data_IF_977165774039
#
_entry.id   IF_977165774039
#
_cell.length_a   1.000
_cell.length_b   1.000
_cell.length_c   1.000
_cell.angle_alpha   90.00
_cell.angle_beta   90.00
_cell.angle_gamma   90.00
#
_symmetry.space_group_name_H-M   'P 1'
#
loop_
_entity.id
_entity.type
_entity.pdbx_description
1 polymer ?
#
# COMPACT_ATOMS: atom_id res chain seq x y z
N UNK A 1 -6.56 -19.59 8.36
CA UNK A 1 -6.67 -18.40 8.65
C UNK A 1 -7.21 -17.50 9.25
N UNK A 2 -6.47 -16.66 10.44
CA UNK A 2 -6.87 -15.57 11.15
C UNK A 2 -8.75 -15.04 10.34
N UNK A 3 -9.45 -14.51 11.05
CA UNK A 3 -10.87 -13.89 10.53
C UNK A 3 -10.21 -12.37 10.86
N UNK A 4 -10.51 -11.13 9.62
CA UNK A 4 -10.81 -9.64 10.05
C UNK A 4 -12.13 -9.34 10.65
N UNK A 5 -13.15 -10.03 10.75
CA UNK A 5 -14.27 -9.85 11.56
C UNK A 5 -13.64 -8.42 12.12
N UNK A 6 -14.52 -7.52 13.01
CA UNK A 6 -14.00 -6.50 13.82
C UNK A 6 -12.85 -6.19 13.86
N UNK A 7 -11.87 -6.04 13.18
CA UNK A 7 -10.25 -5.75 13.37
C UNK A 7 -10.01 -4.71 12.29
N UNK A 8 -9.49 -3.55 13.10
CA UNK A 8 -9.14 -2.59 12.53
C UNK A 8 -8.34 -2.05 11.64
N UNK A 9 -8.60 -1.85 10.29
CA UNK A 9 -7.22 -1.73 9.39
C UNK A 9 -7.29 -0.57 8.81
N UNK A 10 -6.21 0.15 8.48
CA UNK A 10 -5.70 1.81 7.98
C UNK A 10 -5.21 1.26 6.50
N UNK A 11 -5.81 1.84 5.72
CA UNK A 11 -5.77 1.67 4.09
C UNK A 11 -4.88 3.31 3.99
N UNK A 12 -3.87 3.24 3.97
CA UNK A 12 -3.03 4.64 3.07
C UNK A 12 -3.22 4.84 1.69
N UNK A 13 -4.42 5.89 1.12
CA UNK A 13 -4.25 6.56 -0.40
C UNK A 13 -5.76 5.40 -0.67
N UNK A 14 -6.68 5.71 0.09
CA UNK A 14 -7.50 4.27 -0.04
C UNK A 14 -8.88 5.35 -0.91
N UNK A 15 -8.28 6.58 -1.37
CA UNK A 15 -9.90 7.30 -1.96
C UNK A 15 -10.35 6.36 -3.62
N UNK A 16 -8.74 6.45 -4.03
CA UNK A 16 -8.62 5.74 -5.75
C UNK A 16 -8.22 4.68 -6.13
N UNK A 17 -8.69 3.84 -7.33
CA UNK A 17 -7.63 2.51 -7.79
C UNK A 17 -7.62 1.63 -7.06
N UNK A 18 -6.09 1.22 -6.33
CA UNK A 18 -5.83 -0.22 -5.83
C UNK A 18 -6.00 0.46 -4.40
N UNK A 19 -6.12 1.18 -4.11
CA UNK A 19 -6.46 1.87 -2.69
C UNK A 19 -7.81 0.95 -2.30
N UNK A 20 -8.84 1.90 -3.47
CA UNK A 20 -10.37 1.87 -2.91
C UNK A 20 -10.48 0.09 -3.22
N UNK A 21 -10.21 -0.51 -4.04
CA UNK A 21 -10.39 -2.21 -4.60
C UNK A 21 -9.49 -2.58 -2.89
N UNK A 22 -8.77 -2.25 -2.29
CA UNK A 22 -8.03 -2.87 -0.63
C UNK A 22 -9.41 -2.59 -0.09
N UNK A 23 -9.78 -0.95 0.19
CA UNK A 23 -10.83 -0.53 1.13
C UNK A 23 -11.94 -1.69 1.04
N UNK A 24 -12.49 -1.92 0.18
CA UNK A 24 -13.76 -2.60 -0.46
C UNK A 24 -13.96 -3.65 0.26
N UNK A 25 -12.99 -4.60 -0.58
CA UNK A 25 -11.87 -6.08 -0.38
C UNK A 25 -11.95 -6.14 0.98
N UNK A 26 -11.74 -5.39 1.69
CA UNK A 26 -11.15 -6.00 3.32
C UNK A 26 -12.87 -5.16 4.01
N UNK A 27 -13.66 -4.53 3.60
CA UNK A 27 -14.84 -4.23 4.16
C UNK A 27 -15.69 -5.67 3.76
N UNK A 28 -15.70 -6.04 3.07
CA UNK A 28 -16.64 -7.17 2.44
C UNK A 28 -15.99 -8.58 3.36
N UNK A 29 -14.27 -8.74 3.88
CA UNK A 29 -13.92 -9.33 4.79
C UNK A 29 -14.02 -9.58 6.06
N UNK A 30 -15.26 -8.01 6.70
CA UNK A 30 -16.17 -7.69 7.72
C UNK A 30 -14.64 -6.98 8.61
N UNK A 31 -13.64 -6.68 8.00
CA UNK A 31 -12.71 -5.48 8.31
C UNK A 31 -13.39 -4.31 9.07
N UNK A 32 -13.36 -3.34 9.97
CA UNK A 32 -13.48 -1.93 10.61
C UNK A 32 -12.53 -1.49 9.77
N UNK A 33 -12.93 -0.74 8.33
CA UNK A 33 -11.62 -0.46 7.30
C UNK A 33 -11.13 1.04 7.77
N UNK A 34 -10.24 1.80 8.34
CA UNK A 34 -10.10 3.48 8.68
C UNK A 34 -9.53 3.72 7.10
N UNK A 35 -9.81 4.91 6.16
CA UNK A 35 -9.06 5.51 5.05
C UNK A 35 -8.59 6.69 5.45
N UNK A 36 -7.27 6.28 4.60
CA UNK A 36 -6.47 7.91 4.44
C UNK A 36 -6.69 7.97 3.40
N UNK A 37 -7.08 9.68 3.25
CA UNK A 37 -6.37 10.25 1.87
C UNK A 37 -5.56 11.28 2.20
N UNK A 38 -5.53 11.78 1.15
CA UNK A 38 -4.87 13.34 1.14
C UNK A 38 -5.40 14.92 0.48
N UNK A 39 -5.42 14.50 -0.87
CA UNK A 39 -5.98 15.48 -1.62
C UNK A 39 -8.00 15.03 -2.12
N UNK A 40 -7.84 14.10 -2.33
CA UNK A 40 -8.90 13.50 -2.74
C UNK A 40 -10.04 12.86 -1.63
N UNK A 41 -10.65 14.37 -1.32
CA UNK A 41 -12.04 14.48 -0.16
C UNK A 41 -13.16 13.60 -0.99
N UNK A 42 -13.67 13.95 -1.85
CA UNK A 42 -15.11 13.11 -2.21
C UNK A 42 -15.10 12.20 -3.17
N UNK A 43 -13.84 11.52 -3.59
CA UNK A 43 -13.52 10.04 -3.66
C UNK A 43 -13.48 9.35 -2.54
N UNK A 44 -12.77 10.03 -1.53
CA UNK A 44 -12.74 9.58 -0.44
C UNK A 44 -14.28 8.71 0.66
N UNK A 45 -15.02 9.89 0.30
CA UNK A 45 -16.63 9.59 0.86
C UNK A 45 -17.42 9.16 0.07
N UNK A 46 -16.87 8.78 -1.10
CA UNK A 46 -17.45 7.62 -1.69
C UNK A 46 -16.97 6.40 -1.09
N UNK A 47 -15.76 6.66 -0.99
CA UNK A 47 -15.62 5.15 -0.45
C UNK A 47 -15.87 4.72 0.95
N UNK A 48 -16.29 5.97 1.90
CA UNK A 48 -16.73 5.72 3.09
C UNK A 48 -17.64 5.04 2.83
N UNK A 49 -18.91 5.47 2.49
CA UNK A 49 -20.41 5.60 2.52
C UNK A 49 -20.50 4.02 1.75
N UNK A 50 -19.59 3.60 0.66
CA UNK A 50 -19.59 2.18 0.31
C UNK A 50 -18.90 1.08 1.19
N UNK A 51 -18.27 1.24 2.41
CA UNK A 51 -17.58 0.84 3.20
C UNK A 51 -18.54 0.93 4.28
N UNK A 52 -20.01 1.16 4.95
CA UNK A 52 -20.99 1.24 5.75
C UNK A 52 -20.18 2.80 6.61
N UNK A 53 -19.61 3.71 6.21
CA UNK A 53 -19.18 4.76 7.04
C UNK A 53 -18.04 5.09 7.47
N UNK A 54 -17.13 4.34 6.29
CA UNK A 54 -15.55 3.94 7.20
C UNK A 54 -15.19 5.99 7.98
N UNK A 55 -14.54 5.46 8.98
CA UNK A 55 -13.73 6.95 9.22
C UNK A 55 -12.52 7.31 8.17
N UNK A 56 -12.35 8.75 8.12
CA UNK A 56 -11.73 9.45 7.20
C UNK A 56 -10.51 9.80 7.86
N UNK A 57 -9.43 9.77 7.15
CA UNK A 57 -8.46 10.32 8.34
C UNK A 57 -7.41 11.10 6.89
N UNK A 58 -7.82 12.59 6.73
CA UNK A 58 -6.52 13.23 6.00
C UNK A 58 -5.05 13.78 7.23
N UNK A 59 -3.93 13.42 5.80
CA UNK A 59 -3.03 13.79 6.48
C UNK A 59 -1.97 13.84 5.13
N UNK A 60 -1.07 14.94 4.87
CA UNK A 60 0.03 14.92 3.90
C UNK A 60 0.83 14.18 4.38
N UNK A 61 1.11 12.60 3.36
CA UNK A 61 2.11 11.59 3.87
C UNK A 61 3.85 12.05 3.92
N UNK A 62 3.88 13.43 3.08
CA UNK A 62 5.49 13.88 3.07
C UNK A 62 5.78 14.35 4.40
N UNK A 63 4.86 14.96 5.27
CA UNK A 63 4.80 15.76 6.36
C UNK A 63 4.82 14.21 7.75
N UNK A 64 5.99 13.98 8.33
CA UNK A 64 6.09 12.94 9.40
C UNK A 64 5.22 13.48 10.98
N UNK A 65 5.27 15.07 10.65
CA UNK A 65 4.64 15.55 11.74
C UNK A 65 2.80 14.82 11.62
N UNK A 66 2.53 15.13 11.02
CA UNK A 66 1.15 14.95 10.08
C UNK A 66 1.22 13.22 10.40
N UNK A 67 1.56 12.44 9.42
CA UNK A 67 1.40 11.13 10.13
C UNK A 67 1.27 10.99 11.33
N UNK A 68 2.75 11.60 12.36
CA UNK A 68 2.30 11.41 13.72
C UNK A 68 0.89 11.41 14.15
N UNK A 69 0.47 12.53 14.03
CA UNK A 69 -0.99 13.34 14.64
C UNK A 69 -2.72 12.33 14.18
N UNK A 70 -2.13 12.09 12.90
CA UNK A 70 -2.70 11.17 12.04
C UNK A 70 -3.03 9.88 12.92
N UNK A 71 -2.03 9.09 13.11
CA UNK A 71 -2.39 8.19 14.06
C UNK A 71 -2.59 8.40 15.77
N UNK A 72 -1.90 9.58 16.55
CA UNK A 72 -2.31 10.08 17.83
C UNK A 72 -3.91 10.14 17.63
N UNK A 73 -4.62 10.81 16.44
CA UNK A 73 -6.36 11.07 16.21
C UNK A 73 -6.50 9.31 16.49
N UNK A 74 -6.27 8.41 15.57
CA UNK A 74 -6.93 6.81 15.14
C UNK A 74 -6.38 6.00 16.62
N UNK A 75 -5.86 6.66 17.57
CA UNK A 75 -5.42 5.85 18.75
C UNK A 75 -6.20 6.13 19.84
N UNK A 76 -7.11 7.02 19.45
CA UNK A 76 -7.77 8.17 20.51
C UNK A 76 -9.44 7.76 19.86
N UNK A 77 -9.55 7.42 18.80
CA UNK A 77 -10.75 7.30 18.12
C UNK A 77 -11.19 5.75 18.11
N UNK A 78 -10.11 5.17 17.89
CA UNK A 78 -10.26 3.53 17.48
C UNK A 78 -9.61 2.40 18.64
N UNK A 79 -9.22 2.98 19.64
CA UNK A 79 -8.58 2.90 20.82
C UNK A 79 -7.36 1.60 20.48
N UNK A 80 -7.10 1.45 19.02
CA UNK A 80 -5.78 0.44 18.24
C UNK A 80 -6.21 0.20 17.50
N UNK A 81 -4.97 -0.48 16.43
CA UNK A 81 -5.40 -1.15 15.10
C UNK A 81 -4.75 -2.07 15.30
N UNK A 82 -5.12 -3.09 14.12
CA UNK A 82 -4.67 -4.24 13.58
C UNK A 82 -4.27 -4.71 12.40
N UNK A 83 -4.31 -4.22 11.71
CA UNK A 83 -3.71 -3.88 10.05
C UNK A 83 -3.33 -2.58 9.55
N UNK A 84 -2.20 -2.58 8.80
CA UNK A 84 -1.69 -1.30 8.02
C UNK A 84 -1.48 -1.84 6.52
N UNK A 85 -2.10 -1.23 5.88
CA UNK A 85 -1.82 -1.16 4.41
C UNK A 85 -1.00 0.15 3.76
N UNK A 86 0.19 0.20 3.79
CA UNK A 86 1.08 1.43 2.67
C UNK A 86 1.02 1.07 1.57
N UNK A 87 -0.36 1.80 0.64
CA UNK A 87 -0.56 2.07 0.15
C UNK A 87 -0.70 2.66 -0.70
N UNK A 88 -0.78 4.52 -0.34
CA UNK A 88 -0.37 5.35 -1.07
C UNK A 88 0.86 5.81 -1.91
N UNK A 89 0.77 6.29 -2.93
CA UNK A 89 1.77 5.81 -3.66
C UNK A 89 2.01 7.55 -4.92
N UNK A 90 3.15 7.65 -5.31
CA UNK A 90 3.03 8.55 -6.49
C UNK A 90 4.23 7.92 -8.13
N UNK A 91 3.60 8.29 -9.06
CA UNK A 91 4.32 7.98 -9.93
C UNK A 91 4.05 9.00 -11.15
N UNK A 92 5.54 9.04 -11.81
CA UNK A 92 6.21 10.25 -12.60
C UNK A 92 7.14 9.41 -13.20
N UNK A 93 6.94 9.82 -14.63
CA UNK A 93 7.90 9.74 -15.80
C UNK A 93 9.27 10.79 -16.10
N UNK A 94 10.33 10.63 -16.05
CA UNK A 94 11.08 11.52 -16.29
C UNK A 94 12.37 11.37 -17.61
N UNK A 95 13.14 11.90 -18.35
CA UNK A 95 14.17 10.88 -18.57
C UNK A 95 15.30 11.26 -17.15
N UNK A 96 16.54 10.07 -17.04
CA UNK A 96 17.22 10.15 -16.13
C UNK A 96 18.03 11.35 -15.88
N UNK A 97 18.76 11.91 -16.89
CA UNK A 97 19.41 13.15 -16.88
C UNK A 97 18.96 14.71 -17.00
N UNK A 98 17.13 14.60 -16.80
CA UNK A 98 16.34 15.73 -16.47
C UNK A 98 15.89 15.30 -14.96
N UNK A 99 16.19 14.84 -14.00
CA UNK A 99 15.34 14.40 -12.74
C UNK A 99 15.96 14.85 -11.73
N UNK A 100 15.56 16.06 -11.27
CA UNK A 100 15.66 16.60 -10.32
C UNK A 100 16.02 16.17 -8.83
N UNK A 101 16.42 16.79 -8.17
CA UNK A 101 16.19 16.69 -6.87
C UNK A 101 14.89 16.94 -6.11
N UNK A 102 14.27 18.14 -6.20
CA UNK A 102 12.80 18.34 -6.21
C UNK A 102 11.81 16.74 -6.59
N UNK A 103 12.03 16.20 -8.02
CA UNK A 103 11.30 14.97 -8.49
C UNK A 103 11.73 13.45 -7.97
N UNK A 104 13.05 13.46 -7.54
CA UNK A 104 13.28 12.53 -6.49
C UNK A 104 12.90 12.72 -4.67
N UNK A 105 12.67 14.12 -4.67
CA UNK A 105 12.17 13.89 -3.09
C UNK A 105 10.42 13.69 -3.27
N UNK A 106 10.03 14.45 -4.06
CA UNK A 106 8.05 14.03 -4.61
C UNK A 106 8.23 12.48 -4.62
N UNK A 107 8.97 12.09 -5.30
CA UNK A 107 8.28 10.58 -5.05
C UNK A 107 8.90 9.63 -3.57
N UNK A 108 10.18 10.08 -3.55
CA UNK A 108 10.47 9.14 -1.65
C UNK A 108 10.31 9.67 -0.94
N UNK A 109 9.30 11.14 -0.80
CA UNK A 109 8.81 11.93 0.13
C UNK A 109 7.94 10.59 0.68
N UNK A 110 6.46 10.32 -0.07
CA UNK A 110 5.44 9.28 -0.42
C UNK A 110 5.70 8.38 -0.47
N UNK A 111 6.71 7.71 -1.82
CA UNK A 111 6.51 6.24 -1.70
C UNK A 111 7.36 4.97 -0.41
N UNK A 112 8.56 5.82 -0.21
CA UNK A 112 9.49 5.10 0.61
C UNK A 112 9.43 5.71 2.28
N UNK A 113 9.74 7.35 2.33
CA UNK A 113 10.10 7.93 3.58
C UNK A 113 8.08 7.56 4.64
N UNK A 114 6.96 7.79 3.56
CA UNK A 114 6.05 7.55 4.60
C UNK A 114 5.58 6.25 5.31
N UNK A 115 6.08 5.37 4.06
CA UNK A 115 5.85 3.74 4.66
C UNK A 115 6.22 3.43 5.83
N UNK A 116 7.73 4.06 5.98
CA UNK A 116 8.59 3.86 7.08
C UNK A 116 7.45 4.66 8.79
N UNK A 117 7.46 5.71 8.66
CA UNK A 117 6.97 6.47 9.59
C UNK A 117 5.33 6.03 9.80
N UNK A 118 4.63 5.75 8.75
CA UNK A 118 3.58 5.05 8.69
C UNK A 118 3.40 3.84 9.92
N UNK A 119 4.28 2.84 9.37
CA UNK A 119 4.61 1.49 9.73
C UNK A 119 5.56 2.00 11.37
N UNK A 120 5.63 2.54 11.35
CA UNK A 120 6.27 2.88 12.81
C UNK A 120 5.05 3.37 13.92
N UNK A 121 4.82 4.02 13.61
CA UNK A 121 3.69 4.43 14.16
C UNK A 121 2.48 3.57 14.30
N UNK A 122 2.00 3.12 13.61
CA UNK A 122 1.08 1.65 13.17
C UNK A 122 1.63 0.50 14.12
N UNK A 123 2.95 0.29 14.74
CA UNK A 123 3.52 -0.52 15.39
C UNK A 123 3.21 -0.49 17.10
N UNK A 124 3.24 0.91 17.26
CA UNK A 124 3.13 1.46 18.85
C UNK A 124 1.79 1.14 18.73
N UNK A 125 0.63 1.68 18.09
CA UNK A 125 -0.54 1.49 18.45
C UNK A 125 -0.94 -0.52 18.43
N UNK A 126 -0.52 -1.18 16.93
CA UNK A 126 -0.38 -2.55 17.41
C UNK A 126 -0.11 -3.47 18.37
N UNK A 127 1.02 -2.75 19.09
CA UNK A 127 1.88 -2.87 19.99
C UNK A 127 1.10 -3.08 21.71
N UNK A 128 0.06 -1.91 21.50
CA UNK A 128 -1.30 -2.25 22.59
C UNK A 128 -1.97 -3.37 22.87
N UNK A 129 -2.63 -3.53 21.40
CA UNK A 129 -3.50 -4.34 20.82
C UNK A 129 -2.92 -6.01 20.70
N UNK A 130 -1.93 -6.33 21.37
CA UNK A 130 -1.17 -7.71 21.33
C UNK A 130 -0.64 -8.61 19.99
N UNK A 131 -0.22 -7.25 18.88
CA UNK A 131 0.26 -7.59 17.97
C UNK A 131 -0.54 -7.07 16.32
N UNK A 132 0.33 -7.07 15.34
CA UNK A 132 -0.56 -6.70 14.08
C UNK A 132 -0.25 -7.48 12.48
N UNK A 133 -0.86 -6.84 11.63
CA UNK A 133 -0.38 -7.26 10.29
C UNK A 133 0.25 -6.00 9.52
N UNK A 134 0.92 -5.84 8.86
CA UNK A 134 1.96 -4.60 8.01
C UNK A 134 1.94 -5.17 6.29
N UNK A 135 1.28 -4.41 5.86
CA UNK A 135 1.35 -4.75 4.12
C UNK A 135 1.41 -3.81 3.79
N UNK A 136 2.69 -3.46 2.70
CA UNK A 136 3.50 -2.53 2.06
C UNK A 136 3.02 -2.72 0.81
N UNK A 137 2.29 -1.96 -0.47
CA UNK A 137 2.37 -2.03 -1.98
C UNK A 137 3.75 -1.49 -2.31
N UNK A 138 4.52 -2.45 -2.83
CA UNK A 138 5.52 -2.31 -3.75
C UNK A 138 4.82 -2.32 -4.99
N UNK A 139 5.77 -2.70 -6.39
CA UNK A 139 5.74 -2.72 -7.29
C UNK A 139 6.60 -3.92 -7.96
N UNK A 140 6.14 -4.12 -9.15
CA UNK A 140 7.10 -4.86 -10.10
C UNK A 140 8.32 -4.07 -10.70
N UNK A 141 8.03 -2.29 -10.94
CA UNK A 141 8.97 -1.81 -10.83
C UNK A 141 10.54 -1.83 -9.58
N UNK A 142 9.96 -2.36 -8.51
CA UNK A 142 11.37 -2.90 -7.61
C UNK A 142 12.32 -4.15 -8.09
N UNK A 143 11.70 -4.40 -9.05
CA UNK A 143 12.54 -6.17 -9.28
C UNK A 143 12.88 -5.85 -10.99
N UNK A 144 12.13 -4.84 -11.91
CA UNK A 144 12.50 -4.56 -13.44
C UNK A 144 13.15 -3.18 -13.50
N UNK A 145 13.90 -3.28 -14.74
CA UNK A 145 14.75 -1.77 -14.54
C UNK A 145 13.57 -1.00 -15.94
N UNK A 146 13.02 0.10 -15.29
CA UNK A 146 11.97 1.00 -16.16
C UNK A 146 12.76 1.96 -16.74
N UNK A 147 13.83 2.59 -17.93
CA UNK A 147 14.71 3.63 -17.92
C UNK A 147 13.98 4.70 -17.67
N UNK A 148 13.04 5.48 -17.42
CA UNK A 148 11.97 6.82 -17.44
C UNK A 148 11.47 6.83 -16.02
N UNK A 149 11.44 5.72 -15.08
CA UNK A 149 10.79 5.76 -13.73
C UNK A 149 11.82 5.43 -12.61
N UNK A 150 13.66 5.39 -13.07
CA UNK A 150 14.74 5.02 -12.18
C UNK A 150 14.51 5.84 -10.44
N UNK A 151 13.64 6.89 -10.43
CA UNK A 151 13.57 6.93 -9.43
C UNK A 151 12.68 6.57 -8.66
N UNK A 152 11.54 6.22 -8.83
CA UNK A 152 10.33 5.45 -8.71
C UNK A 152 10.71 3.51 -8.56
N UNK A 153 11.41 3.44 -9.20
CA UNK A 153 11.89 2.30 -9.07
C UNK A 153 12.84 1.70 -7.78
N UNK A 154 13.76 2.70 -7.82
CA UNK A 154 14.42 3.00 -6.59
C UNK A 154 13.73 2.91 -5.18
N UNK A 155 12.59 3.52 -5.41
CA UNK A 155 11.64 4.00 -4.12
C UNK A 155 10.34 2.71 -3.63
N UNK A 156 10.45 1.98 -5.01
CA UNK A 156 9.99 0.79 -4.71
C UNK A 156 10.70 -0.83 -4.32
N UNK A 157 12.26 -0.66 -4.88
CA UNK A 157 13.22 -1.42 -4.18
C UNK A 157 13.56 -1.28 -2.21
N UNK A 158 13.26 0.49 -2.38
CA UNK A 158 13.22 0.95 -1.10
C UNK A 158 12.09 0.14 -0.24
N UNK A 159 11.06 0.11 -0.74
CA UNK A 159 10.01 -0.34 0.03
C UNK A 159 10.30 -1.53 0.58
N UNK A 160 10.41 -2.29 -0.42
CA UNK A 160 10.60 -4.08 -0.14
C UNK A 160 11.97 -4.45 1.36
N UNK A 161 13.22 -3.64 0.40
CA UNK A 161 14.34 -3.61 1.46
C UNK A 161 13.55 -3.58 3.05
N UNK A 162 12.67 -2.10 2.93
CA UNK A 162 11.86 -1.65 4.29
C UNK A 162 11.45 -3.59 4.85
N UNK A 163 10.42 -3.63 3.79
CA UNK A 163 9.44 -4.44 3.93
C UNK A 163 10.37 -5.60 5.24
N UNK A 164 11.67 -5.84 4.66
CA UNK A 164 12.30 -7.15 5.36
C UNK A 164 12.95 -6.97 6.49
N UNK A 165 13.52 -5.38 6.77
CA UNK A 165 14.11 -5.07 7.75
C UNK A 165 12.81 -5.08 8.95
N UNK A 166 11.62 -4.20 8.81
CA UNK A 166 11.11 -3.92 9.54
C UNK A 166 10.35 -5.37 10.56
N UNK A 167 10.18 -6.63 9.33
CA UNK A 167 9.50 -7.77 9.26
C UNK A 167 10.34 -8.55 10.64
N UNK A 168 11.78 -8.25 10.36
CA UNK A 168 12.90 -8.63 11.51
C UNK A 168 12.93 -7.93 12.81
N UNK A 169 12.71 -6.79 12.89
CA UNK A 169 12.65 -5.81 13.60
C UNK A 169 11.29 -5.67 14.75
N UNK A 170 10.39 -6.56 13.81
CA UNK A 170 8.88 -6.30 14.37
C UNK A 170 8.33 -7.77 15.02
N UNK A 171 9.06 -8.30 14.81
CA UNK A 171 8.86 -10.34 15.33
C UNK A 171 9.17 -10.02 16.78
N UNK A 172 8.49 -11.10 17.47
CA UNK A 172 7.61 -11.92 16.61
C UNK A 172 5.95 -11.59 16.74
N UNK A 173 5.39 -9.78 17.13
CA UNK A 173 3.73 -9.62 17.52
C UNK A 173 3.60 -9.04 16.22
N UNK A 174 4.20 -8.60 15.43
CA UNK A 174 3.77 -7.63 14.56
C UNK A 174 4.73 -8.14 12.79
N UNK A 175 4.13 -9.05 12.13
CA UNK A 175 4.09 -9.72 10.21
C UNK A 175 4.13 -8.60 9.36
N UNK A 176 5.36 -8.11 8.83
CA UNK A 176 5.33 -7.21 7.58
C UNK A 176 5.59 -8.14 6.28
N UNK A 177 4.90 -7.85 5.53
CA UNK A 177 5.04 -8.50 4.33
C UNK A 177 4.65 -7.08 3.08
N UNK A 178 4.95 -7.44 1.52
CA UNK A 178 4.70 -6.52 0.51
C UNK A 178 3.86 -7.05 -0.47
N UNK A 179 2.75 -6.57 -1.33
CA UNK A 179 2.58 -7.01 -2.46
C UNK A 179 3.56 -6.17 -3.37
N UNK A 180 3.61 -6.86 -4.51
CA UNK A 180 4.11 -6.11 -5.70
C UNK A 180 3.11 -6.57 -6.86
N UNK A 181 2.27 -5.18 -7.19
CA UNK A 181 1.58 -5.32 -8.09
C UNK A 181 2.08 -5.01 -9.62
N UNK A 182 1.82 -6.09 -10.70
CA UNK A 182 1.93 -5.57 -12.26
C UNK A 182 1.53 -4.73 -12.62
N UNK A 183 1.27 -4.58 -14.04
CA UNK A 183 0.23 -4.07 -14.82
C UNK A 183 -1.22 -3.98 -14.34
N UNK A 184 -1.70 -2.34 -13.47
CA UNK A 184 -3.03 -2.72 -13.43
C UNK A 184 -3.64 -1.20 -13.94
N UNK A 185 -4.31 -1.69 -14.74
CA UNK A 185 -4.92 -0.28 -15.92
C UNK A 185 -5.73 0.44 -14.64
N UNK A 186 -5.53 1.97 -15.38
CA UNK A 186 -7.03 2.62 -14.44
C UNK A 186 -7.90 3.28 -15.66
N UNK A 187 -9.14 3.14 -15.56
CA UNK A 187 -9.61 3.92 -16.79
C UNK A 187 -9.39 5.17 -16.77
N UNK A 188 -8.78 6.59 -16.24
CA UNK A 188 -8.57 7.43 -16.44
C UNK A 188 -7.52 7.68 -17.48
N UNK A 189 -6.63 6.53 -18.31
CA UNK A 189 -5.85 6.48 -19.50
C UNK A 189 -5.88 5.56 -20.10
N UNK A 190 -6.07 5.29 -21.17
CA UNK A 190 -5.92 4.26 -21.96
C UNK A 190 -4.26 4.74 -22.92
N UNK A 191 -3.17 4.25 -22.26
CA UNK A 191 -1.96 4.52 -22.60
C UNK A 191 -1.43 2.74 -23.22
N UNK A 192 -1.07 3.09 -24.51
CA UNK A 192 -0.72 1.90 -25.41
C UNK A 192 0.71 1.47 -24.48
N UNK A 193 1.47 1.90 -24.36
CA UNK A 193 2.50 1.11 -23.62
C UNK A 193 2.20 0.28 -22.44
N UNK A 194 0.66 0.98 -21.41
CA UNK A 194 0.17 0.07 -20.31
C UNK A 194 -0.38 -1.14 -21.50
N UNK A 195 -1.05 -1.10 -22.13
CA UNK A 195 -1.72 -2.49 -23.41
C UNK A 195 -0.70 -3.29 -23.32
N UNK A 196 0.48 -2.63 -24.12
CA UNK A 196 1.25 -3.57 -24.76
C UNK A 196 1.96 -4.20 -23.35
N UNK A 197 2.04 -3.41 -22.62
CA UNK A 197 2.71 -4.40 -21.61
C UNK A 197 2.04 -5.17 -21.09
N UNK A 198 0.85 -4.80 -20.94
CA UNK A 198 -0.55 -6.00 -20.00
C UNK A 198 -0.81 -7.25 -21.05
N UNK A 199 -0.81 -6.74 -22.34
CA UNK A 199 -0.65 -8.41 -23.60
C UNK A 199 0.85 -8.95 -23.32
N UNK A 200 1.96 -8.63 -23.06
CA UNK A 200 2.80 -9.36 -22.98
C UNK A 200 3.59 -10.09 -21.41
N UNK A 201 2.40 -9.83 -20.62
CA UNK A 201 2.62 -10.88 -19.69
C UNK A 201 1.76 -12.12 -19.77
N UNK A 202 2.06 -13.36 -19.05
CA UNK A 202 1.98 -14.35 -19.37
C UNK A 202 0.63 -15.27 -19.45
N UNK A 203 -0.34 -14.49 -18.11
CA UNK A 203 -1.24 -14.39 -18.00
C UNK A 203 -2.40 -13.75 -19.74
N UNK A 204 -1.76 -13.06 -20.26
CA UNK A 204 -2.45 -12.53 -21.43
C UNK A 204 -3.45 -11.21 -21.33
N UNK A 205 -3.22 -10.27 -20.42
CA UNK A 205 -4.15 -9.52 -19.63
C UNK A 205 -3.73 -8.89 -18.45
N UNK A 206 -3.88 -7.77 -18.48
CA UNK A 206 -3.66 -6.79 -17.55
C UNK A 206 -4.55 -7.95 -16.17
N UNK A 207 -3.88 -7.29 -14.97
CA UNK A 207 -4.78 -7.53 -13.23
C UNK A 207 -5.97 -6.51 -13.09
N UNK A 208 -6.49 -6.60 -12.22
CA UNK A 208 -7.14 -5.88 -11.90
C UNK A 208 -6.58 -5.76 -9.87
N UNK A 209 -7.76 -4.35 -9.90
CA UNK A 209 -7.28 -4.06 -8.11
C UNK A 209 -7.85 -5.27 -7.13
N UNK A 210 -9.11 -5.52 -7.58
CA UNK A 210 -9.38 -6.69 -6.55
C UNK A 210 -8.35 -8.01 -6.46
N UNK A 211 -7.53 -8.27 -7.64
CA UNK A 211 -6.47 -9.27 -7.29
C UNK A 211 -5.66 -8.86 -6.32
N UNK A 212 -5.35 -7.67 -6.47
CA UNK A 212 -4.37 -6.93 -5.34
C UNK A 212 -4.72 -6.49 -3.94
N UNK A 213 -6.27 -7.08 -3.92
CA UNK A 213 -6.81 -6.55 -2.48
C UNK A 213 -6.95 -7.80 -2.32
N UNK A 214 -7.18 -9.48 -2.54
CA UNK A 214 -7.09 -10.66 -2.50
C UNK A 214 -5.81 -11.11 -1.73
N UNK A 215 -5.00 -10.23 -2.75
CA UNK A 215 -3.02 -10.87 -1.68
C UNK A 215 -2.82 -9.93 -0.60
N UNK A 216 -3.40 -8.70 -0.26
CA UNK A 216 -3.51 -8.04 0.88
C UNK A 216 -4.20 -8.69 1.69
N UNK A 217 -5.69 -9.19 1.43
CA UNK A 217 -6.48 -9.81 2.44
C UNK A 217 -5.73 -11.21 3.24
N UNK A 218 -5.18 -11.63 1.94
CA UNK A 218 -4.25 -13.07 2.45
C UNK A 218 -3.12 -12.84 3.46
N UNK A 219 -2.37 -11.49 3.79
CA UNK A 219 -1.23 -11.57 4.11
C UNK A 219 -2.20 -10.91 5.71
N UNK A 220 -2.64 -9.96 5.63
CA UNK A 220 -3.75 -9.56 6.55
C UNK A 220 -4.58 -11.01 7.35
N UNK A 221 -4.61 -12.05 6.76
CA UNK A 221 -5.43 -13.41 7.65
C UNK A 221 -4.00 -14.35 8.01
N UNK A 222 -3.03 -14.17 7.39
CA UNK A 222 -1.90 -15.16 7.37
C UNK A 222 -1.46 -15.46 9.02
N UNK A 223 -0.78 -16.09 8.95
CA UNK A 223 0.18 -16.48 10.41
C UNK A 223 0.91 -15.51 10.60
N UNK A 224 0.87 -14.95 11.69
CA UNK A 224 2.36 -14.58 11.64
C UNK A 224 3.38 -14.99 11.68
N UNK A 225 3.54 -16.53 11.38
CA UNK A 225 4.97 -16.68 10.48
C UNK A 225 5.34 -16.22 8.96
N UNK A 226 4.09 -15.92 8.77
CA UNK A 226 4.51 -16.04 7.25
C UNK A 226 5.04 -13.78 7.51
N UNK A 227 6.17 -13.72 7.22
CA UNK A 227 6.97 -12.61 7.84
C UNK A 227 8.16 -12.10 6.78
N UNK A 228 8.65 -10.99 6.39
CA UNK A 228 8.85 -10.43 5.10
C UNK A 228 9.13 -11.15 3.86
N UNK A 229 8.05 -11.44 3.51
CA UNK A 229 7.86 -12.30 2.32
C UNK A 229 7.33 -11.03 0.95
N UNK A 230 7.34 -11.16 -0.38
CA UNK A 230 7.11 -10.13 -1.55
C UNK A 230 6.65 -11.15 -2.22
N UNK A 231 5.12 -10.87 -2.43
CA UNK A 231 4.01 -11.53 -3.09
C UNK A 231 4.31 -10.74 -4.56
N UNK A 232 4.64 -11.15 -5.51
CA UNK A 232 4.15 -10.56 -6.91
C UNK A 232 2.94 -10.96 -7.49
N UNK A 233 2.40 -9.94 -7.87
CA UNK A 233 0.68 -10.24 -8.33
C UNK A 233 0.69 -9.30 -9.74
N UNK A 234 1.42 -10.13 -10.57
CA UNK A 234 1.86 -9.25 -12.21
C UNK A 234 1.38 -10.24 -12.97
N UNK A 235 0.73 -11.06 -13.35
CA UNK A 235 -0.09 -12.20 -14.19
C UNK A 235 1.22 -13.14 -14.81
N UNK A 236 2.47 -13.06 -14.21
CA UNK A 236 3.85 -13.59 -14.74
C UNK A 236 4.84 -12.77 -15.30
N UNK A 237 4.73 -11.54 -15.13
CA UNK A 237 5.79 -10.36 -16.12
C UNK A 237 6.76 -10.56 -15.38
N UNK A 238 7.18 -10.93 -14.41
CA UNK A 238 8.27 -10.79 -13.45
C UNK A 238 9.25 -12.53 -13.59
N UNK A 239 8.63 -13.35 -14.43
CA UNK A 239 9.34 -14.70 -14.67
C UNK A 239 10.41 -14.25 -16.27
N UNK A 240 10.91 -13.46 -16.36
CA UNK A 240 12.07 -13.51 -17.44
C UNK A 240 13.38 -13.37 -17.02
#
# INVERSE_FOLDING_TARGET
MERLEGKTVLVTGAARRIGRAIALGLHAEGARVLLHYGTSEEEAREVSELCGGAPLYRANLESAGEIREMFARIGREQGGLYGLVNNAARFTRAPVLEISEADWDFIHSVNLKAVFFCAQEAARLMGRGGGGRIVNISSMGAFLAWPEHVHYCASKAGVVALTRGLAKALAPRISVNSVAPGVIPFEEREDPAIQKMARSTPAGRPGTGEEIADAVVFFLKASPFVTGQVLQVDGGLGLR
#
